data_IF_044082948119
#
_entry.id   IF_044082948119
#
_cell.length_a   1.000
_cell.length_b   1.000
_cell.length_c   1.000
_cell.angle_alpha   90.00
_cell.angle_beta   90.00
_cell.angle_gamma   90.00
#
_symmetry.space_group_name_H-M   'P 1'
#
loop_
_entity.id
_entity.type
_entity.pdbx_description
1 polymer ?
#
# COMPACT_ATOMS: atom_id res chain seq x y z
N UNK A 1 17.03 -18.06 32.16
CA UNK A 1 15.87 -18.33 31.52
C UNK A 1 14.80 -17.47 30.85
N UNK A 2 14.41 -16.80 29.63
CA UNK A 2 13.69 -16.07 29.47
C UNK A 2 12.17 -17.37 29.38
N UNK A 3 11.02 -16.72 29.82
CA UNK A 3 9.82 -17.67 29.58
C UNK A 3 9.93 -17.43 28.32
N UNK A 4 8.91 -18.74 28.20
CA UNK A 4 7.84 -19.10 26.56
C UNK A 4 7.19 -17.51 26.54
N UNK A 5 6.71 -16.94 27.41
CA UNK A 5 5.90 -16.35 27.45
C UNK A 5 6.46 -14.69 27.49
N UNK A 6 7.38 -14.11 27.74
CA UNK A 6 8.19 -13.20 26.76
C UNK A 6 8.26 -13.37 25.31
N UNK A 7 8.15 -14.41 24.73
CA UNK A 7 8.58 -14.29 23.43
C UNK A 7 6.98 -14.44 22.75
N UNK A 8 5.90 -14.87 23.39
CA UNK A 8 4.62 -14.56 23.04
C UNK A 8 4.21 -13.46 22.99
N UNK A 9 4.20 -12.49 24.06
CA UNK A 9 4.52 -11.53 24.94
C UNK A 9 4.83 -10.48 23.05
N UNK A 10 6.19 -10.61 23.38
CA UNK A 10 7.04 -9.87 22.09
C UNK A 10 6.09 -10.04 20.75
N UNK A 11 5.98 -11.07 20.45
CA UNK A 11 5.07 -11.74 19.09
C UNK A 11 4.04 -10.95 19.22
N UNK A 12 2.86 -10.93 20.22
CA UNK A 12 1.89 -10.57 19.95
C UNK A 12 2.05 -8.86 19.91
N UNK A 13 2.97 -8.13 20.02
CA UNK A 13 2.98 -6.90 20.58
C UNK A 13 3.72 -6.50 19.00
N UNK A 14 4.18 -7.26 18.47
CA UNK A 14 4.83 -6.97 16.76
C UNK A 14 3.92 -6.89 15.92
N UNK A 15 2.86 -8.00 16.34
CA UNK A 15 1.52 -8.53 15.34
C UNK A 15 0.62 -6.78 15.74
N UNK A 16 0.30 -6.39 17.05
CA UNK A 16 -0.42 -5.34 17.37
C UNK A 16 -0.10 -3.82 16.45
N UNK A 17 1.18 -4.03 17.01
CA UNK A 17 2.00 -2.68 15.91
C UNK A 17 2.17 -2.63 14.39
N UNK A 18 2.24 -3.95 13.96
CA UNK A 18 2.25 -4.14 12.22
C UNK A 18 0.56 -4.09 12.00
N UNK A 19 -0.09 -4.22 12.52
CA UNK A 19 -1.92 -4.08 12.17
C UNK A 19 -2.27 -2.35 12.06
N UNK A 20 -1.77 -1.75 13.44
CA UNK A 20 -1.63 -0.52 13.50
C UNK A 20 -1.00 0.43 12.23
N UNK A 21 -0.05 -0.36 12.25
CA UNK A 21 0.86 1.12 11.18
C UNK A 21 0.44 0.79 9.66
N UNK A 22 0.03 -0.46 9.42
CA UNK A 22 -0.31 -0.96 7.95
C UNK A 22 -1.51 -0.33 7.80
N UNK A 23 -2.90 -0.05 9.13
CA UNK A 23 -4.38 0.39 8.71
C UNK A 23 -3.56 2.33 8.58
N UNK A 24 -3.28 2.63 8.77
CA UNK A 24 -2.54 3.90 9.24
C UNK A 24 -1.84 4.35 7.55
N UNK A 25 -0.82 3.56 7.24
CA UNK A 25 -0.36 3.54 5.55
C UNK A 25 -1.58 3.48 4.77
N UNK A 26 -2.52 2.37 4.79
CA UNK A 26 -3.29 2.10 4.30
C UNK A 26 -4.58 3.03 4.50
N UNK A 27 -5.04 3.62 5.40
CA UNK A 27 -6.07 5.04 5.07
C UNK A 27 -4.91 6.12 4.56
N UNK A 28 -4.31 6.46 4.23
CA UNK A 28 -2.64 7.65 3.87
C UNK A 28 -3.09 7.14 2.41
N UNK A 29 -2.57 6.13 1.83
CA UNK A 29 -2.72 5.24 0.61
C UNK A 29 -3.98 5.56 -0.28
N UNK A 30 -5.15 5.79 0.74
CA UNK A 30 -6.27 5.79 0.03
C UNK A 30 -7.28 7.09 0.04
N UNK A 31 -6.92 7.75 0.89
CA UNK A 31 -7.13 9.30 1.16
C UNK A 31 -5.71 9.84 -0.42
N UNK A 32 -4.47 9.44 -0.89
CA UNK A 32 -3.55 9.73 -1.94
C UNK A 32 -4.36 9.31 -2.84
N UNK A 33 -4.98 8.21 -3.20
CA UNK A 33 -6.08 8.09 -4.51
C UNK A 33 -7.15 9.17 -4.75
N UNK A 34 -7.71 9.20 -3.98
CA UNK A 34 -8.96 9.99 -4.02
C UNK A 34 -8.38 11.77 -4.21
N UNK A 35 -6.98 11.89 -3.77
CA UNK A 35 -6.35 13.34 -4.04
C UNK A 35 -5.93 13.15 -5.64
N UNK A 36 -5.48 12.17 -5.70
CA UNK A 36 -4.81 11.88 -7.21
C UNK A 36 -6.23 12.03 -8.20
N UNK A 37 -7.35 11.67 -7.94
CA UNK A 37 -8.22 11.31 -9.04
C UNK A 37 -8.90 13.16 -9.06
N UNK A 38 -9.01 13.86 -7.98
CA UNK A 38 -9.39 15.17 -8.04
C UNK A 38 -8.35 16.22 -8.93
N UNK A 39 -6.96 15.84 -8.27
CA UNK A 39 -5.99 16.30 -9.24
C UNK A 39 -5.78 16.05 -10.88
N UNK A 40 -6.08 15.02 -11.07
CA UNK A 40 -6.23 14.56 -12.31
C UNK A 40 -7.64 15.17 -13.47
N UNK A 41 -8.90 15.63 -12.65
CA UNK A 41 -9.99 15.73 -12.93
C UNK A 41 -10.83 14.58 -13.38
N UNK A 42 -10.29 13.48 -12.69
CA UNK A 42 -11.12 12.22 -12.43
C UNK A 42 -12.43 11.96 -12.04
N UNK A 43 -13.20 11.23 -11.40
CA UNK A 43 -14.27 11.05 -11.26
C UNK A 43 -13.65 10.19 -9.52
N UNK A 44 -13.99 10.75 -8.11
CA UNK A 44 -13.45 9.97 -7.35
C UNK A 44 -13.65 8.56 -7.27
N UNK A 45 -12.75 7.90 -6.58
CA UNK A 45 -12.94 6.49 -6.35
C UNK A 45 -12.61 6.02 -8.40
N UNK A 46 -12.40 6.40 -8.65
CA UNK A 46 -12.13 5.65 -10.51
C UNK A 46 -11.47 4.03 -10.38
N UNK A 47 -10.18 4.11 -9.22
CA UNK A 47 -9.40 3.01 -9.26
C UNK A 47 -10.29 2.04 -8.55
N UNK A 48 -11.34 2.34 -7.30
CA UNK A 48 -12.34 1.14 -7.08
C UNK A 48 -13.06 1.09 -7.74
N UNK A 49 -13.96 1.50 -8.38
CA UNK A 49 -14.98 1.42 -9.62
C UNK A 49 -14.44 0.51 -11.19
N UNK A 50 -13.59 0.60 -11.24
CA UNK A 50 -13.12 -0.48 -12.28
C UNK A 50 -12.37 -1.79 -11.28
N UNK A 51 -11.96 -1.88 -10.46
CA UNK A 51 -11.87 -3.04 -9.78
C UNK A 51 -13.15 -3.59 -9.18
N UNK A 52 -14.09 -2.89 -9.04
CA UNK A 52 -15.58 -3.28 -8.66
C UNK A 52 -15.96 -4.22 -9.83
N UNK A 53 -15.61 -3.53 -11.01
CA UNK A 53 -16.27 -4.25 -12.37
C UNK A 53 -15.36 -5.16 -12.64
N UNK A 54 -13.91 -5.45 -12.42
CA UNK A 54 -13.04 -6.27 -12.95
C UNK A 54 -13.02 -7.42 -11.82
N UNK A 55 -13.67 -7.69 -10.65
CA UNK A 55 -13.91 -8.42 -9.44
C UNK A 55 -15.22 -8.99 -9.56
N UNK A 56 -16.29 -7.87 -9.74
CA UNK A 56 -17.31 -8.55 -9.52
C UNK A 56 -18.06 -8.29 -8.37
N UNK A 57 -17.07 -7.46 -7.47
CA UNK A 57 -16.87 -7.18 -5.52
C UNK A 57 -17.43 -5.80 -5.72
N UNK A 58 -18.21 -5.63 -4.75
CA UNK A 58 -18.66 -4.46 -4.10
C UNK A 58 -17.74 -3.46 -3.70
N UNK A 59 -18.12 -1.91 -4.11
CA UNK A 59 -16.91 -0.82 -3.49
C UNK A 59 -16.83 -0.77 -2.46
N UNK A 60 -17.56 -1.09 -1.57
CA UNK A 60 -16.88 -1.19 0.52
C UNK A 60 -15.94 -2.30 0.38
N UNK A 61 -16.44 -3.35 -0.22
CA UNK A 61 -15.94 -4.92 0.59
C UNK A 61 -14.31 -4.39 -0.31
N UNK A 62 -13.80 -3.91 -1.64
CA UNK A 62 -12.81 -3.73 -1.78
C UNK A 62 -11.85 -2.83 -1.15
N UNK A 63 -12.81 -1.97 -1.35
CA UNK A 63 -12.35 -0.88 0.17
C UNK A 63 -11.53 -1.69 1.38
N UNK A 64 -12.46 -2.05 2.02
CA UNK A 64 -11.96 -2.89 2.91
C UNK A 64 -10.95 -4.07 3.06
N UNK A 65 -11.18 -4.94 2.01
CA UNK A 65 -10.27 -6.20 2.04
C UNK A 65 -9.27 -5.22 1.02
N UNK A 66 -8.54 -4.09 0.81
CA UNK A 66 -7.83 -3.41 0.56
C UNK A 66 -6.84 -3.13 2.19
N UNK A 67 -7.59 -2.57 2.94
CA UNK A 67 -7.46 -2.13 4.70
C UNK A 67 -6.78 -3.43 5.15
N UNK A 68 -7.64 -4.72 5.06
CA UNK A 68 -7.35 -5.81 5.19
C UNK A 68 -5.65 -6.24 4.93
N UNK A 69 -5.45 -5.44 3.70
CA UNK A 69 -4.10 -6.07 2.84
C UNK A 69 -2.89 -5.23 3.48
N UNK A 70 -3.64 -3.70 3.57
CA UNK A 70 -2.48 -3.53 4.20
C UNK A 70 -2.37 -3.64 6.09
N UNK A 71 -3.36 -4.31 6.43
CA UNK A 71 -2.71 -4.19 7.63
C UNK A 71 -1.59 -5.88 7.78
N UNK A 72 -2.05 -6.90 6.40
CA UNK A 72 -1.64 -8.08 6.77
C UNK A 72 0.38 -7.62 6.01
N UNK A 73 0.45 -6.55 5.44
CA UNK A 73 1.45 -6.22 4.70
C UNK A 73 2.28 -5.72 6.00
N UNK A 74 1.95 -4.85 6.75
CA UNK A 74 1.88 -4.13 8.07
C UNK A 74 2.56 -5.20 8.96
N UNK A 75 1.67 -6.47 9.30
CA UNK A 75 2.42 -7.50 10.40
C UNK A 75 3.33 -7.84 9.68
N UNK A 76 3.33 -8.79 8.25
CA UNK A 76 4.71 -8.90 7.62
C UNK A 76 5.94 -8.41 7.82
N UNK A 77 5.94 -6.98 7.61
CA UNK A 77 6.89 -6.08 7.62
C UNK A 77 7.51 -5.63 8.43
N UNK A 78 6.72 -6.16 10.08
CA UNK A 78 7.14 -5.67 11.63
C UNK A 78 7.90 -7.50 11.59
N UNK A 79 7.32 -8.60 11.22
CA UNK A 79 7.68 -10.04 11.79
C UNK A 79 8.98 -9.76 10.94
N UNK A 80 9.02 -9.44 9.83
CA UNK A 80 10.64 -9.63 9.10
C UNK A 80 11.38 -8.99 9.26
N UNK A 81 10.87 -7.45 10.00
CA UNK A 81 11.71 -6.17 10.33
C UNK A 81 12.14 -7.15 11.56
N UNK A 82 11.50 -7.68 12.88
CA UNK A 82 12.13 -8.22 14.12
C UNK A 82 12.49 -9.11 13.85
N UNK A 83 12.65 -10.06 12.72
CA UNK A 83 13.93 -11.62 12.79
C UNK A 83 14.58 -11.27 12.20
N UNK A 84 15.25 -9.84 11.05
CA UNK A 84 16.33 -10.18 10.61
C UNK A 84 17.20 -8.14 10.95
N UNK A 85 18.35 -9.05 11.33
CA UNK A 85 18.91 -7.39 12.34
C UNK A 85 19.18 -6.11 11.06
N UNK A 86 19.06 -6.80 9.70
CA UNK A 86 19.87 -5.67 8.47
C UNK A 86 18.60 -4.97 8.70
N UNK A 87 17.24 -5.36 8.92
CA UNK A 87 15.86 -4.83 8.33
C UNK A 87 15.46 -4.54 9.81
N UNK A 88 15.84 -4.51 10.84
CA UNK A 88 15.64 -4.32 12.17
C UNK A 88 15.67 -2.26 12.20
N UNK A 89 14.09 -1.93 12.31
CA UNK A 89 14.06 -0.64 12.72
C UNK A 89 14.51 0.33 13.85
N UNK A 90 15.76 0.49 13.84
CA UNK A 90 16.08 1.08 14.86
C UNK A 90 16.61 2.36 14.99
N UNK A 91 15.82 3.05 13.38
CA UNK A 91 15.77 4.46 13.68
C UNK A 91 14.42 5.11 12.67
N UNK A 92 13.94 5.94 12.98
CA UNK A 92 12.84 6.30 11.59
C UNK A 92 13.40 6.55 10.39
N UNK A 93 14.64 7.01 10.64
CA UNK A 93 15.00 6.96 8.64
C UNK A 93 15.31 5.64 8.28
N UNK A 94 15.63 4.85 9.08
CA UNK A 94 15.96 3.42 8.36
C UNK A 94 14.53 2.61 7.82
N UNK A 95 13.37 3.07 9.36
CA UNK A 95 12.59 2.79 9.09
C UNK A 95 11.75 3.05 7.66
N UNK A 96 12.15 4.50 7.45
CA UNK A 96 11.38 5.10 6.48
C UNK A 96 11.86 4.32 5.22
N UNK A 97 13.25 4.01 5.28
CA UNK A 97 13.79 3.55 3.62
C UNK A 97 13.45 2.04 3.36
N UNK A 98 13.56 1.17 4.47
CA UNK A 98 12.72 -0.09 4.12
C UNK A 98 11.73 -0.28 3.87
N UNK A 99 10.86 0.92 4.91
CA UNK A 99 9.62 0.71 4.15
C UNK A 99 8.90 1.13 2.73
N UNK A 100 10.20 2.06 2.05
CA UNK A 100 10.21 2.49 0.82
C UNK A 100 10.48 1.60 -0.16
N UNK A 101 11.49 0.75 0.31
CA UNK A 101 11.63 -0.47 -0.64
C UNK A 101 10.41 -1.84 -0.42
N UNK A 102 9.68 -2.17 0.76
CA UNK A 102 9.02 -2.70 0.39
C UNK A 102 8.02 -2.17 0.48
N UNK A 103 7.73 -1.24 -0.03
CA UNK A 103 6.65 0.01 -1.19
C UNK A 103 7.07 -0.28 -2.70
N UNK A 104 8.10 -0.96 -2.90
CA UNK A 104 8.45 -1.01 -4.09
C UNK A 104 8.37 -2.04 -4.65
N UNK A 105 8.57 -3.08 -3.85
CA UNK A 105 8.45 -4.68 -3.91
C UNK A 105 6.95 -4.62 -4.17
N UNK A 106 6.31 -4.33 -3.04
CA UNK A 106 4.54 -4.96 -3.44
C UNK A 106 3.86 -4.35 -4.68
N UNK A 107 4.50 -2.76 -4.92
CA UNK A 107 4.56 -2.56 -6.65
C UNK A 107 4.93 -3.46 -7.57
N UNK A 108 6.01 -3.92 -7.50
CA UNK A 108 6.16 -4.52 -8.53
C UNK A 108 5.77 -6.12 -9.06
N UNK A 109 5.99 -6.45 -7.25
CA UNK A 109 5.08 -7.84 -7.23
C UNK A 109 3.75 -8.09 -7.27
N UNK A 110 3.10 -7.49 -6.86
CA UNK A 110 1.70 -7.43 -6.96
C UNK A 110 0.50 -6.48 -7.48
N UNK A 111 0.99 -4.90 -7.30
CA UNK A 111 -0.06 -4.46 -8.16
C UNK A 111 0.73 -4.38 -9.91
N UNK A 112 1.52 -4.46 -10.17
CA UNK A 112 2.25 -4.68 -11.69
C UNK A 112 1.38 -5.68 -12.47
N UNK A 113 1.31 -6.67 -11.83
CA UNK A 113 0.79 -7.94 -12.75
C UNK A 113 -0.92 -7.69 -12.69
N UNK A 114 -1.63 -6.65 -11.62
CA UNK A 114 -2.89 -6.88 -11.29
C UNK A 114 -3.09 -5.61 -12.22
N UNK A 115 -2.53 -4.66 -12.48
CA UNK A 115 -2.58 -3.38 -13.24
C UNK A 115 -2.29 -4.04 -14.95
N UNK A 116 -1.39 -4.52 -15.28
CA UNK A 116 -1.23 -5.26 -16.51
C UNK A 116 -2.28 -6.43 -16.90
N UNK A 117 -2.62 -7.61 -16.22
CA UNK A 117 -3.36 -8.38 -16.28
C UNK A 117 -5.05 -7.97 -16.18
N UNK A 118 -5.18 -7.29 -15.31
CA UNK A 118 -6.64 -7.03 -14.94
C UNK A 118 -7.56 -5.77 -14.68
N UNK A 119 -6.38 -4.66 -14.38
CA UNK A 119 -6.98 -3.45 -14.66
C UNK A 119 -7.16 -2.76 -15.92
N UNK A 120 -6.01 -3.09 -16.62
CA UNK A 120 -5.61 -2.28 -17.97
C UNK A 120 -6.77 -3.07 -19.30
N UNK A 121 -6.69 -4.70 -19.31
CA UNK A 121 -7.84 -4.87 -20.05
C UNK A 121 -9.31 -5.12 -19.70
N UNK A 122 -9.70 -4.76 -18.89
CA UNK A 122 -10.91 -4.43 -18.09
C UNK A 122 -11.45 -2.35 -18.62
N UNK A 123 -10.62 -1.90 -18.84
CA UNK A 123 -10.46 -0.51 -19.19
C UNK A 123 -10.21 -0.50 -20.82
N UNK A 124 -10.13 -1.43 -21.09
CA UNK A 124 -9.72 -1.64 -22.96
C UNK A 124 -11.02 -2.31 -23.17
N UNK A 125 -11.47 -3.42 -22.28
CA UNK A 125 -13.28 -3.84 -22.99
C UNK A 125 -14.14 -2.95 -22.93
N UNK A 126 -13.90 -1.74 -21.79
CA UNK A 126 -15.18 -0.75 -21.80
C UNK A 126 -14.58 0.19 -23.12
N UNK A 127 -13.55 0.25 -23.35
CA UNK A 127 -13.43 1.46 -24.11
C UNK A 127 -13.78 1.28 -25.67
N UNK A 128 -13.54 -0.14 -25.88
CA UNK A 128 -13.44 -0.97 -27.18
C UNK A 128 -14.53 -1.04 -27.62
N UNK A 129 -15.11 -2.01 -26.54
CA UNK A 129 -16.90 -2.82 -26.92
C UNK A 129 -17.66 -1.84 -27.01
N UNK A 130 -17.52 -0.38 -26.52
CA UNK A 130 -18.27 0.11 -25.83
C UNK A 130 -19.63 -0.79 -25.20
N UNK A 131 -19.63 -1.67 -24.29
CA UNK A 131 -20.79 -2.44 -23.59
C UNK A 131 -20.87 -1.30 -22.30
N UNK A 132 -22.06 -1.62 -22.55
CA UNK A 132 -22.76 -0.76 -21.25
C UNK A 132 -22.95 -1.16 -19.91
N UNK A 133 -21.19 -1.80 -19.85
CA UNK A 133 -20.90 -3.29 -18.54
C UNK A 133 -20.42 -1.91 -17.57
N UNK A 134 -19.95 -0.84 -17.31
CA UNK A 134 -19.80 -0.12 -16.11
C UNK A 134 -20.83 1.18 -17.00
N UNK A 135 -21.83 1.36 -16.01
CA UNK A 135 -22.58 2.72 -15.90
C UNK A 135 -22.09 3.98 -15.73
N UNK A 136 -21.36 4.33 -16.33
CA UNK A 136 -20.13 5.16 -16.31
C UNK A 136 -20.39 6.48 -17.70
N UNK A 137 -21.02 7.77 -16.88
CA UNK A 137 -21.05 8.76 -17.72
C UNK A 137 -20.04 8.84 -18.99
N UNK A 138 -20.62 9.67 -19.66
CA UNK A 138 -19.69 10.00 -20.96
C UNK A 138 -18.00 10.28 -21.12
N UNK A 139 -18.04 11.57 -19.85
CA UNK A 139 -17.38 12.13 -19.57
C UNK A 139 -16.35 11.17 -18.35
N UNK A 140 -16.65 10.42 -17.97
CA UNK A 140 -15.96 9.29 -16.95
C UNK A 140 -15.12 8.07 -18.29
N UNK A 141 -15.49 8.05 -19.87
CA UNK A 141 -15.24 7.26 -20.70
C UNK A 141 -14.14 7.64 -21.25
N UNK A 142 -14.19 9.51 -21.58
CA UNK A 142 -13.12 10.12 -22.00
C UNK A 142 -12.13 10.51 -20.80
N UNK A 143 -12.43 10.35 -19.72
CA UNK A 143 -11.73 9.98 -18.55
C UNK A 143 -10.10 9.28 -18.63
N UNK A 144 -11.14 7.89 -18.99
CA UNK A 144 -10.43 6.53 -18.75
C UNK A 144 -9.40 6.27 -20.34
N UNK A 145 -10.08 6.72 -21.75
CA UNK A 145 -9.27 7.23 -22.53
C UNK A 145 -7.86 7.84 -22.71
N UNK A 146 -7.86 8.87 -21.64
CA UNK A 146 -6.89 9.69 -21.37
C UNK A 146 -5.97 8.96 -20.87
N UNK A 147 -6.44 7.84 -19.48
CA UNK A 147 -5.71 7.38 -18.57
C UNK A 147 -4.83 6.47 -19.36
N UNK A 148 -5.26 5.56 -20.29
CA UNK A 148 -4.98 4.40 -21.13
C UNK A 148 -3.83 4.77 -22.01
N UNK A 149 -4.65 6.28 -22.73
CA UNK A 149 -3.22 6.73 -23.74
C UNK A 149 -1.75 7.01 -22.77
N UNK A 150 -2.06 7.60 -21.40
CA UNK A 150 -0.86 8.13 -20.86
C UNK A 150 -0.78 6.74 -19.50
N UNK A 151 -0.75 6.11 -19.69
CA UNK A 151 -0.54 4.17 -18.83
C UNK A 151 0.70 4.83 -18.11
N UNK A 152 1.74 5.28 -18.89
CA UNK A 152 3.25 5.18 -18.47
C UNK A 152 3.30 6.35 -17.45
N UNK A 153 2.24 7.46 -17.36
CA UNK A 153 2.52 8.34 -16.21
C UNK A 153 1.19 7.67 -15.22
N UNK A 154 0.52 7.10 -15.53
CA UNK A 154 -0.56 5.99 -14.44
C UNK A 154 0.21 5.59 -13.59
N UNK A 155 1.36 4.44 -14.32
CA UNK A 155 2.11 3.70 -14.00
C UNK A 155 3.48 4.66 -12.90
N UNK A 156 3.64 5.52 -13.26
CA UNK A 156 4.34 6.14 -12.56
C UNK A 156 4.13 6.63 -11.30
N UNK A 157 2.70 7.27 -11.49
CA UNK A 157 2.24 7.87 -9.96
C UNK A 157 1.88 6.73 -9.36
N UNK A 158 1.43 5.92 -9.48
CA UNK A 158 1.10 4.34 -8.66
C UNK A 158 2.63 3.56 -8.27
N UNK A 159 3.63 4.02 -9.13
CA UNK A 159 4.77 3.29 -8.14
C UNK A 159 5.00 4.47 -7.13
N UNK A 160 5.24 5.58 -7.39
CA UNK A 160 5.49 6.55 -6.33
C UNK A 160 4.00 6.36 -4.99
N UNK A 161 3.12 6.11 -5.21
CA UNK A 161 2.10 6.11 -4.25
C UNK A 161 2.04 4.99 -3.40
N UNK A 162 2.86 3.97 -3.86
CA UNK A 162 3.55 2.74 -3.07
C UNK A 162 4.56 2.65 -2.22
N UNK A 163 5.44 3.75 -3.24
CA UNK A 163 6.88 4.14 -1.81
C UNK A 163 6.09 4.97 -0.86
N UNK A 164 5.33 5.72 -1.15
CA UNK A 164 4.77 6.73 0.34
C UNK A 164 3.98 6.27 0.82
N UNK A 165 3.18 4.79 0.83
CA UNK A 165 2.67 3.87 1.36
C UNK A 165 3.83 2.75 2.34
N UNK A 166 4.88 3.02 1.43
CA UNK A 166 5.68 2.13 2.12
C UNK A 166 6.35 2.67 3.43
N UNK A 167 6.92 3.61 2.86
CA UNK A 167 7.66 4.99 3.51
C UNK A 167 6.40 5.64 5.15
N UNK A 168 5.52 5.44 4.87
CA UNK A 168 4.73 6.00 5.99
C UNK A 168 4.12 4.53 7.01
N UNK A 169 3.89 3.48 6.43
CA UNK A 169 4.39 2.26 6.67
C UNK A 169 5.53 2.08 7.75
N UNK A 170 6.64 2.43 7.08
CA UNK A 170 8.01 2.15 7.92
C UNK A 170 8.03 3.11 8.99
N UNK A 171 7.71 4.54 8.52
CA UNK A 171 7.45 5.76 9.94
C UNK A 171 6.99 4.98 11.15
N UNK A 172 6.00 4.64 10.60
CA UNK A 172 4.89 4.42 12.33
C UNK A 172 5.33 3.37 12.75
N UNK A 173 5.60 1.99 12.12
CA UNK A 173 5.92 0.84 12.52
C UNK A 173 7.45 1.24 13.51
N UNK A 174 7.91 2.00 12.83
CA UNK A 174 9.28 3.03 13.82
C UNK A 174 8.86 4.01 15.28
N UNK A 175 8.04 4.50 15.12
CA UNK A 175 7.56 5.19 16.11
C UNK A 175 6.93 4.27 17.49
N UNK A 176 6.09 3.35 16.77
CA UNK A 176 5.27 2.71 17.41
C UNK A 176 6.21 1.66 18.23
N UNK A 177 7.11 0.84 17.70
CA UNK A 177 8.31 0.03 18.14
C UNK A 177 8.90 0.91 19.04
N UNK A 178 9.38 2.28 18.77
CA UNK A 178 10.24 2.99 19.71
C UNK A 178 10.77 2.49 20.71
N UNK A 179 10.03 2.74 21.55
CA UNK A 179 10.09 2.08 22.89
C UNK A 179 10.78 0.59 23.24
N UNK A 180 10.78 -0.12 22.13
CA UNK A 180 11.66 -1.20 22.08
C UNK A 180 12.86 -1.50 21.57
N UNK A 181 13.25 -0.20 21.04
CA UNK A 181 14.44 -0.29 20.27
C UNK A 181 15.26 0.75 21.41
N UNK A 182 15.17 1.38 22.45
CA UNK A 182 15.52 2.24 23.06
C UNK A 182 16.67 1.46 23.92
N UNK A 183 16.95 0.34 24.31
CA UNK A 183 17.84 -0.80 24.83
C UNK A 183 18.54 -1.04 23.75
N UNK A 184 18.74 -0.95 22.54
CA UNK A 184 19.56 -1.89 21.45
C UNK A 184 20.39 -0.78 21.63
N UNK A 185 21.66 -1.36 21.82
CA UNK A 185 23.42 -1.07 21.88
C UNK A 185 23.34 0.25 20.28
N UNK A 186 23.09 1.30 20.68
CA UNK A 186 23.60 2.33 19.17
C UNK A 186 25.07 2.05 19.30
N UNK A 187 25.76 1.55 17.78
CA UNK A 187 27.20 1.83 18.03
C UNK A 187 26.92 3.31 17.32
N UNK A 188 27.64 4.51 18.44
CA UNK A 188 27.68 5.91 17.91
C UNK A 188 29.13 5.98 17.65
N UNK A 189 29.03 5.92 16.01
CA UNK A 189 30.46 6.65 15.14
C UNK A 189 29.63 6.35 13.97
N UNK A 190 28.94 7.47 13.21
CA UNK A 190 29.08 8.03 11.86
C UNK A 190 29.36 9.50 12.46
N UNK A 191 30.11 9.98 12.56
CA UNK A 191 31.20 11.14 12.01
C UNK A 191 32.78 10.80 12.79
#
# INVERSE_FOLDING_TARGET
MSSIDDKKSYFLGTVKSGIGAGLIAGVALFSAFISIDQQLGLPNGLFFKTMHFASGVDTLLTIFLGLCVAALIGILYNVVSSHWDTLRIITPTKGILTGAATGALIFGLIFLPLHVLVLLPTVESEIILNESLLDISDKEKESLKTLLFNNTYVLWYSALLHIIFGSVLGLMSGVVLHDRYTDVKRIRSFW
#
